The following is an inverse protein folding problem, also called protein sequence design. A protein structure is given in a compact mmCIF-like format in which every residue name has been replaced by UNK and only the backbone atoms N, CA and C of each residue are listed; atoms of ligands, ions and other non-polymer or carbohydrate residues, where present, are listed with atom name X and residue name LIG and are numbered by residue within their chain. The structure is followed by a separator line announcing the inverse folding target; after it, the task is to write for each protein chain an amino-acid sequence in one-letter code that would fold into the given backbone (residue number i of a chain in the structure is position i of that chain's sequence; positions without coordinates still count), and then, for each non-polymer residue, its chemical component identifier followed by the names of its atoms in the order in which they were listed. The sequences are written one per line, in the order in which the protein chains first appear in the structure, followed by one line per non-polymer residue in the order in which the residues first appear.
data_IF_333244333232
#
_entry.id   IF_333244333232
#
_cell.length_a   1.000
_cell.length_b   1.000
_cell.length_c   1.000
_cell.angle_alpha   90.00
_cell.angle_beta   90.00
_cell.angle_gamma   90.00
#
_symmetry.space_group_name_H-M   'P 1'
#
loop_
_entity.id
_entity.type
_entity.pdbx_description
1 polymer ?
#
# COMPACT_ATOMS: atom_id res chain seq x y z
N UNK A 1 -16.12 -0.43 -34.99
CA UNK A 1 -14.87 0.88 -34.72
C UNK A 1 -15.31 1.35 -33.00
N UNK A 2 -14.62 0.27 -32.23
CA UNK A 2 -14.64 0.25 -30.47
C UNK A 2 -13.65 1.36 -30.55
N UNK A 3 -13.51 3.51 -29.98
CA UNK A 3 -13.11 4.15 -30.19
C UNK A 3 -12.66 3.87 -28.63
N UNK A 4 -12.21 2.24 -27.89
CA UNK A 4 -11.74 2.40 -26.49
C UNK A 4 -10.76 3.47 -26.75
N UNK A 5 -10.94 4.78 -25.80
CA UNK A 5 -10.30 6.04 -25.17
C UNK A 5 -9.49 5.53 -24.23
N UNK A 6 -8.59 4.68 -24.19
CA UNK A 6 -7.21 4.13 -23.32
C UNK A 6 -6.74 5.47 -22.53
N UNK A 7 -7.13 5.01 -21.37
CA UNK A 7 -6.29 6.63 -20.34
C UNK A 7 -5.01 6.61 -20.68
N UNK A 8 -4.42 7.66 -20.69
CA UNK A 8 -3.05 7.80 -21.30
C UNK A 8 -2.09 7.11 -20.35
N UNK A 9 -0.99 6.38 -20.37
CA UNK A 9 -0.01 5.63 -19.80
C UNK A 9 0.47 6.64 -18.65
N UNK A 10 0.50 6.22 -17.67
CA UNK A 10 1.24 6.91 -16.42
C UNK A 10 2.64 7.38 -16.72
N UNK A 11 3.02 7.24 -17.51
CA UNK A 11 4.59 7.39 -17.92
C UNK A 11 4.64 8.97 -18.64
N UNK A 12 3.66 9.62 -19.09
CA UNK A 12 2.94 11.08 -20.18
C UNK A 12 3.15 11.84 -18.78
N UNK A 13 2.53 11.57 -17.48
CA UNK A 13 3.30 12.52 -16.62
C UNK A 13 4.28 13.64 -16.68
N UNK A 14 5.64 13.21 -17.10
CA UNK A 14 6.84 13.42 -17.59
C UNK A 14 6.98 13.39 -19.55
N UNK A 15 6.23 14.22 -19.92
CA UNK A 15 5.55 14.33 -21.38
C UNK A 15 6.64 16.14 -21.60
N UNK A 16 7.11 16.22 -22.72
CA UNK A 16 7.51 17.16 -23.45
C UNK A 16 7.02 18.31 -22.79
N UNK A 17 5.55 18.91 -22.98
CA UNK A 17 5.08 19.76 -21.77
C UNK A 17 5.77 20.10 -20.43
N UNK A 18 5.67 18.85 -20.14
CA UNK A 18 6.00 19.05 -18.65
C UNK A 18 7.45 19.49 -18.44
N UNK A 19 8.60 18.93 -19.21
CA UNK A 19 9.85 19.59 -19.62
C UNK A 19 9.78 20.57 -19.77
N UNK A 20 9.24 21.56 -20.68
CA UNK A 20 9.04 22.89 -20.68
C UNK A 20 8.82 23.51 -19.40
N UNK A 21 7.64 23.13 -18.85
CA UNK A 21 7.19 23.75 -17.31
C UNK A 21 8.17 23.71 -16.46
N UNK A 22 9.33 22.66 -16.42
CA UNK A 22 10.35 22.71 -15.60
C UNK A 22 11.19 23.46 -15.76
N UNK A 23 11.22 23.47 -17.30
CA UNK A 23 12.85 24.42 -17.76
C UNK A 23 12.61 25.64 -17.31
N UNK A 24 10.71 26.33 -17.58
CA UNK A 24 10.63 27.59 -17.31
C UNK A 24 11.14 28.19 -15.67
N UNK A 25 10.02 26.87 -14.61
CA UNK A 25 10.25 26.92 -14.00
C UNK A 25 11.47 26.65 -12.87
N UNK A 26 12.29 26.82 -13.89
CA UNK A 26 13.66 25.97 -13.35
C UNK A 26 14.82 27.85 -12.87
N UNK A 27 14.69 28.16 -14.67
CA UNK A 27 14.95 29.28 -14.67
C UNK A 27 14.19 30.36 -14.12
N UNK A 28 13.16 30.35 -13.72
CA UNK A 28 12.71 31.87 -12.74
C UNK A 28 13.64 31.91 -11.59
N UNK A 29 14.06 30.65 -10.96
CA UNK A 29 14.29 30.53 -9.68
C UNK A 29 16.37 30.30 -9.62
N UNK A 30 16.31 30.36 -10.96
CA UNK A 30 17.67 30.66 -10.80
C UNK A 30 18.25 30.71 -12.73
N UNK A 31 18.84 31.98 -12.15
CA UNK A 31 19.26 32.45 -13.36
C UNK A 31 20.55 32.28 -13.87
N UNK A 32 21.67 31.66 -13.98
CA UNK A 32 22.13 30.61 -14.35
C UNK A 32 22.21 28.96 -15.00
N UNK A 33 21.35 28.64 -14.76
CA UNK A 33 20.58 27.37 -15.33
C UNK A 33 20.71 27.31 -16.71
N UNK A 34 21.21 26.39 -17.35
CA UNK A 34 21.42 26.32 -18.75
C UNK A 34 19.81 25.17 -18.87
N UNK A 35 18.85 26.33 -19.15
CA UNK A 35 17.51 25.79 -19.86
C UNK A 35 17.14 24.91 -21.12
N UNK A 36 18.50 25.54 -22.28
CA UNK A 36 18.03 24.44 -23.69
C UNK A 36 18.86 23.44 -23.41
N UNK A 37 19.93 23.51 -22.96
CA UNK A 37 20.83 21.70 -22.77
C UNK A 37 19.63 21.35 -21.67
N UNK A 38 18.71 21.55 -20.56
CA UNK A 38 17.77 20.62 -19.67
C UNK A 38 16.84 20.24 -20.38
N UNK A 39 16.11 20.77 -21.82
CA UNK A 39 15.33 20.09 -22.47
C UNK A 39 15.92 19.29 -23.29
N UNK A 40 17.16 19.85 -24.04
CA UNK A 40 17.97 18.46 -24.76
C UNK A 40 18.35 17.76 -24.17
N UNK A 41 18.37 17.19 -22.54
CA UNK A 41 19.15 15.77 -22.32
C UNK A 41 17.29 15.79 -21.57
N UNK A 42 16.03 15.97 -21.11
CA UNK A 42 15.55 15.36 -20.67
C UNK A 42 14.04 15.34 -21.72
N UNK A 43 14.42 15.46 -23.05
CA UNK A 43 13.48 15.30 -24.13
C UNK A 43 14.14 13.95 -25.50
N UNK A 44 15.09 13.85 -24.86
CA UNK A 44 15.92 12.76 -25.62
C UNK A 44 15.97 10.82 -25.34
N UNK A 45 15.22 10.45 -26.37
CA UNK A 45 14.56 9.23 -26.36
C UNK A 45 12.99 9.04 -25.15
N UNK A 46 12.94 9.78 -24.93
CA UNK A 46 11.89 9.95 -24.07
C UNK A 46 10.72 9.08 -24.15
N UNK A 47 10.12 8.25 -24.87
CA UNK A 47 9.35 7.22 -25.18
C UNK A 47 9.63 5.45 -25.16
N UNK A 48 11.45 5.79 -25.16
CA UNK A 48 11.51 4.61 -24.76
C UNK A 48 11.99 4.15 -23.10
N UNK A 49 11.38 5.65 -22.46
CA UNK A 49 11.99 5.14 -20.72
C UNK A 49 10.48 5.16 -19.83
N UNK A 50 10.76 4.03 -19.09
CA UNK A 50 9.66 4.42 -18.28
C UNK A 50 9.31 5.29 -17.30
N UNK A 51 8.21 5.10 -16.30
CA UNK A 51 8.04 6.61 -15.94
C UNK A 51 8.78 6.67 -14.66
N UNK A 52 9.71 5.43 -14.14
CA UNK A 52 10.61 5.99 -13.02
C UNK A 52 11.79 6.50 -13.93
N UNK A 53 12.22 5.73 -15.30
CA UNK A 53 13.43 6.33 -15.78
C UNK A 53 13.57 7.69 -16.08
N UNK A 54 12.11 8.41 -16.51
CA UNK A 54 12.10 9.46 -16.77
C UNK A 54 12.31 10.92 -15.61
N UNK A 55 11.54 10.39 -14.27
CA UNK A 55 11.83 10.79 -13.41
C UNK A 55 13.51 11.01 -13.26
N UNK A 56 13.81 10.08 -13.39
CA UNK A 56 15.46 10.47 -12.89
C UNK A 56 16.56 10.68 -13.12
N UNK A 57 15.91 11.02 -14.91
CA UNK A 57 16.25 11.76 -16.05
C UNK A 57 15.97 12.73 -15.98
N UNK A 58 15.12 13.38 -15.28
CA UNK A 58 14.88 14.97 -14.57
C UNK A 58 15.97 15.33 -13.84
N UNK A 59 15.77 14.88 -12.93
CA UNK A 59 17.10 14.08 -11.31
C UNK A 59 18.44 15.02 -12.00
N UNK A 60 18.84 13.92 -13.01
CA UNK A 60 20.27 13.86 -13.70
C UNK A 60 20.63 15.54 -14.25
N UNK A 61 19.58 15.81 -15.44
CA UNK A 61 19.07 17.18 -15.75
C UNK A 61 19.63 18.37 -15.03
N UNK A 62 18.92 18.40 -13.98
CA UNK A 62 18.45 19.52 -12.85
C UNK A 62 19.78 19.59 -12.62
N UNK A 63 20.35 18.60 -12.20
CA UNK A 63 22.14 18.37 -12.02
C UNK A 63 23.31 19.28 -12.79
N UNK A 64 22.65 18.58 -14.11
CA UNK A 64 23.92 18.63 -15.08
C UNK A 64 23.77 20.55 -15.43
N UNK A 65 22.73 21.12 -15.13
CA UNK A 65 22.55 22.31 -16.19
C UNK A 65 22.49 23.60 -14.54
N UNK A 66 22.58 23.06 -13.53
CA UNK A 66 22.03 23.80 -12.46
C UNK A 66 23.50 24.22 -12.54
N UNK A 67 23.69 25.90 -11.56
CA UNK A 67 24.86 26.43 -11.57
C UNK A 67 26.45 25.49 -10.81
N UNK A 68 27.49 25.25 -11.36
CA UNK A 68 28.14 24.60 -10.15
C UNK A 68 28.13 25.65 -8.64
N UNK A 69 27.84 25.22 -7.60
CA UNK A 69 27.43 25.41 -6.47
C UNK A 69 27.61 23.83 -5.32
N UNK A 70 28.30 24.15 -3.92
CA UNK A 70 27.57 23.59 -3.28
C UNK A 70 26.43 22.57 -3.39
N UNK A 71 26.57 21.69 -2.46
CA UNK A 71 25.41 20.89 -2.12
C UNK A 71 24.16 22.01 -1.79
N UNK A 72 24.36 22.42 -1.10
CA UNK A 72 23.20 22.89 0.33
C UNK A 72 22.72 24.11 -0.53
N UNK A 73 23.57 25.26 -1.19
CA UNK A 73 23.25 25.95 -2.17
C UNK A 73 22.16 25.50 -3.40
N UNK A 74 22.88 24.04 -3.93
CA UNK A 74 21.62 23.67 -5.05
C UNK A 74 20.50 23.14 -4.13
N UNK A 75 20.55 22.84 -2.82
CA UNK A 75 19.22 22.63 -2.12
C UNK A 75 18.16 23.94 -1.97
N UNK A 76 18.69 24.60 -2.14
CA UNK A 76 17.85 26.03 -2.05
C UNK A 76 17.33 26.76 -3.28
N UNK A 77 17.43 26.24 -4.56
CA UNK A 77 17.30 26.07 -5.63
C UNK A 77 16.31 25.43 -5.82
N UNK A 78 16.37 23.97 -5.24
CA UNK A 78 15.44 23.27 -5.32
C UNK A 78 14.23 23.49 -4.00
N UNK A 79 14.27 24.21 -3.39
CA UNK A 79 13.31 24.49 -2.53
C UNK A 79 12.53 25.70 -3.18
N UNK A 80 13.01 26.63 -3.74
CA UNK A 80 12.38 27.70 -4.25
C UNK A 80 11.70 27.11 -5.30
N UNK A 81 12.56 25.93 -6.17
CA UNK A 81 11.47 25.08 -7.38
C UNK A 81 10.39 24.18 -6.86
N UNK A 82 10.40 23.66 -5.84
CA UNK A 82 9.41 23.28 -5.48
C UNK A 82 8.04 23.01 -5.84
N UNK A 83 7.01 24.57 -5.23
CA UNK A 83 5.83 25.29 -4.96
C UNK A 83 5.53 25.67 -6.84
N UNK A 84 6.78 25.77 -7.82
CA UNK A 84 6.49 25.95 -9.18
C UNK A 84 6.34 24.65 -9.75
N UNK A 85 6.65 23.75 -9.42
CA UNK A 85 6.43 22.31 -10.16
C UNK A 85 4.92 21.73 -10.62
N UNK A 86 4.09 22.38 -9.43
CA UNK A 86 2.65 22.29 -10.13
C UNK A 86 2.45 21.06 -10.27
N UNK A 87 2.99 20.13 -9.68
CA UNK A 87 2.09 18.88 -9.97
C UNK A 87 2.97 17.77 -8.97
N UNK A 88 2.23 17.13 -7.89
CA UNK A 88 2.53 16.03 -6.60
C UNK A 88 3.69 14.79 -7.33
N UNK A 89 3.41 14.02 -8.04
CA UNK A 89 4.35 13.23 -8.62
C UNK A 89 5.22 13.57 -9.26
N UNK A 90 5.37 15.09 -10.02
CA UNK A 90 6.77 15.55 -10.32
C UNK A 90 7.65 16.00 -9.66
N UNK A 91 7.28 16.34 -8.43
CA UNK A 91 7.98 17.22 -7.38
C UNK A 91 8.56 15.78 -6.55
N UNK A 92 8.48 14.38 -7.04
CA UNK A 92 9.28 13.59 -6.89
C UNK A 92 10.91 13.54 -6.98
N UNK A 93 11.01 14.58 -8.28
CA UNK A 93 12.42 14.86 -8.55
C UNK A 93 13.41 15.37 -7.72
N UNK A 94 12.66 16.16 -6.76
CA UNK A 94 13.30 16.56 -5.14
C UNK A 94 14.26 15.94 -4.72
N UNK A 95 13.30 14.69 -3.55
CA UNK A 95 13.67 14.17 -3.36
C UNK A 95 14.40 12.82 -3.94
N UNK A 96 14.62 12.80 -4.96
CA UNK A 96 15.29 12.41 -5.72
C UNK A 96 16.53 12.64 -6.32
N UNK A 97 16.40 13.66 -6.28
CA UNK A 97 18.25 14.66 -6.01
C UNK A 97 18.85 14.31 -4.87
N UNK A 98 18.19 14.72 -3.73
CA UNK A 98 18.72 14.39 -2.48
C UNK A 98 19.14 12.99 -2.38
N UNK A 99 18.35 11.78 -2.78
CA UNK A 99 18.86 10.57 -2.43
C UNK A 99 20.32 10.48 -3.30
N UNK A 100 20.20 10.66 -4.17
CA UNK A 100 21.46 10.83 -5.58
C UNK A 100 22.56 11.37 -4.98
N UNK A 101 22.59 12.46 -4.47
CA UNK A 101 23.61 13.56 -4.52
C UNK A 101 24.12 14.40 -3.22
N UNK A 102 22.98 13.10 -1.92
CA UNK A 102 23.26 14.10 -0.66
C UNK A 102 23.64 13.32 0.23
N UNK A 103 24.14 12.47 0.17
CA UNK A 103 24.14 11.19 1.12
C UNK A 103 25.67 11.71 1.76
N UNK A 104 26.39 12.45 1.21
CA UNK A 104 27.43 13.02 2.47
C UNK A 104 27.33 13.93 3.18
N UNK A 105 26.35 14.47 2.61
CA UNK A 105 26.06 15.37 4.01
C UNK A 105 24.53 15.10 4.32
N UNK A 106 24.39 14.60 5.22
CA UNK A 106 23.44 13.56 5.49
C UNK A 106 21.92 14.34 6.79
N UNK A 107 22.14 15.55 7.11
CA UNK A 107 21.88 16.52 8.01
C UNK A 107 20.78 17.40 7.17
N UNK A 108 21.70 18.26 5.89
CA UNK A 108 20.86 19.05 5.26
C UNK A 108 19.97 18.11 3.73
N UNK A 109 20.40 16.71 3.83
CA UNK A 109 19.55 16.00 3.21
C UNK A 109 18.14 15.28 3.76
N UNK A 110 18.49 15.24 5.29
CA UNK A 110 17.09 14.97 5.86
C UNK A 110 15.80 15.94 6.04
N UNK A 111 16.71 17.14 6.31
CA UNK A 111 15.92 17.96 6.62
C UNK A 111 15.53 18.53 5.01
N UNK A 112 16.11 18.75 4.08
CA UNK A 112 15.56 18.74 2.80
C UNK A 112 13.92 17.80 2.17
N UNK A 113 14.85 16.66 2.53
CA UNK A 113 13.43 15.53 2.33
C UNK A 113 12.32 15.76 3.27
N UNK A 114 12.38 16.44 4.57
CA UNK A 114 11.36 16.87 5.51
C UNK A 114 10.45 17.88 4.55
N UNK A 115 11.39 18.85 4.25
CA UNK A 115 11.02 20.03 3.26
C UNK A 115 10.00 19.59 2.20
N UNK A 116 10.60 18.66 1.43
CA UNK A 116 10.06 18.47 -0.07
C UNK A 116 8.53 17.25 0.02
N UNK A 117 8.32 16.76 0.87
CA UNK A 117 7.36 15.43 1.26
C UNK A 117 5.88 16.13 1.12
N UNK A 118 6.10 17.58 1.73
CA UNK A 118 4.42 18.28 1.28
C UNK A 118 3.94 18.39 0.22
N UNK A 119 5.15 18.82 -0.81
CA UNK A 119 4.80 19.33 -2.16
C UNK A 119 4.85 17.50 -2.93
N UNK A 120 5.09 16.64 -2.82
CA UNK A 120 5.22 15.26 -3.00
C UNK A 120 5.03 14.11 -1.92
N UNK A 121 5.93 13.49 -2.20
CA UNK A 121 6.14 12.74 -0.59
C UNK A 121 8.00 11.67 -0.95
N UNK A 122 8.56 11.89 0.07
CA UNK A 122 10.30 11.90 0.46
C UNK A 122 10.18 10.50 0.55
N UNK A 123 9.23 9.88 0.05
CA UNK A 123 9.29 8.04 0.45
C UNK A 123 10.15 7.34 0.18
N UNK A 124 10.65 7.39 -1.28
CA UNK A 124 11.61 7.03 -1.93
C UNK A 124 13.11 7.06 -1.36
N UNK A 125 13.13 8.76 -1.70
CA UNK A 125 14.19 9.61 -1.20
C UNK A 125 15.00 9.65 0.19
N UNK A 126 14.44 9.07 1.29
CA UNK A 126 14.86 9.01 2.69
C UNK A 126 15.51 7.16 2.66
N UNK A 127 14.86 6.80 1.93
CA UNK A 127 15.46 5.49 1.97
C UNK A 127 17.15 4.82 1.95
N UNK A 128 17.36 5.81 0.49
CA UNK A 128 18.71 5.24 0.58
C UNK A 128 19.69 6.07 2.02
N UNK A 129 19.06 6.79 2.71
CA UNK A 129 20.02 7.16 4.41
C UNK A 129 19.32 6.19 4.85
N UNK A 130 18.50 5.31 4.83
CA UNK A 130 17.68 4.66 6.29
C UNK A 130 18.66 3.09 5.68
N UNK A 131 19.22 2.73 4.17
CA UNK A 131 20.24 1.84 3.91
C UNK A 131 21.55 2.03 3.96
N UNK A 132 21.85 3.57 3.97
CA UNK A 132 22.95 3.54 4.48
C UNK A 132 23.77 3.91 5.94
N UNK A 133 23.01 4.51 6.71
CA UNK A 133 23.29 4.83 8.64
C UNK A 133 21.99 4.52 8.65
N UNK A 134 20.99 2.97 9.47
CA UNK A 134 19.89 3.34 10.13
C UNK A 134 20.15 3.67 11.58
N UNK A 135 21.02 3.50 11.97
CA UNK A 135 20.87 3.97 13.46
C UNK A 135 20.88 5.60 13.15
N UNK A 136 21.94 6.49 12.69
CA UNK A 136 21.24 8.12 12.22
C UNK A 136 20.52 8.13 11.72
N UNK A 137 19.61 6.95 10.83
CA UNK A 137 18.17 7.91 10.07
C UNK A 137 16.89 7.67 10.92
N UNK A 138 17.19 6.55 12.03
CA UNK A 138 15.83 6.85 12.76
C UNK A 138 15.35 7.42 13.57
N UNK A 139 16.54 8.27 14.36
CA UNK A 139 16.28 9.52 15.35
C UNK A 139 15.15 10.39 14.22
N UNK A 140 15.70 11.07 13.18
CA UNK A 140 15.34 11.85 12.46
C UNK A 140 13.89 11.11 11.63
N UNK A 141 13.18 9.80 11.88
CA UNK A 141 12.20 9.91 11.59
C UNK A 141 11.13 9.74 12.60
N UNK A 142 11.71 9.18 14.02
CA UNK A 142 11.06 9.52 15.05
C UNK A 142 10.71 10.91 15.53
N UNK A 143 11.33 11.75 15.28
CA UNK A 143 11.09 13.48 15.44
C UNK A 143 10.48 13.81 14.78
N UNK A 144 9.92 13.43 13.41
CA UNK A 144 8.95 13.41 12.42
C UNK A 144 7.73 12.83 12.92
N UNK A 145 7.38 12.00 13.79
CA UNK A 145 6.35 11.63 14.36
C UNK A 145 5.25 12.81 14.49
N UNK A 146 6.01 13.26 15.18
CA UNK A 146 5.37 15.03 15.97
C UNK A 146 5.15 15.92 15.20
N UNK A 147 5.66 16.35 13.54
CA UNK A 147 5.52 17.23 13.26
C UNK A 147 4.05 17.74 13.15
N UNK A 148 3.70 19.10 13.23
CA UNK A 148 1.79 19.24 13.02
C UNK A 148 1.73 18.97 11.38
N UNK A 149 2.84 18.56 10.37
CA UNK A 149 1.95 18.17 9.07
C UNK A 149 2.01 16.80 8.90
N UNK A 150 1.04 16.23 8.41
CA UNK A 150 0.87 15.22 8.17
C UNK A 150 1.63 14.46 7.21
N UNK A 151 1.45 14.89 6.12
CA UNK A 151 2.72 14.49 5.14
C UNK A 151 4.15 14.48 5.62
N UNK A 152 5.00 14.65 6.61
CA UNK A 152 6.10 14.47 7.77
C UNK A 152 5.55 13.26 8.68
N UNK A 153 4.69 13.23 9.00
CA UNK A 153 4.71 11.96 10.31
C UNK A 153 4.21 10.57 9.51
N UNK A 154 3.64 10.58 8.18
CA UNK A 154 3.24 9.81 7.20
C UNK A 154 4.65 9.35 6.33
N UNK A 155 5.56 10.05 6.31
CA UNK A 155 7.15 9.77 5.86
C UNK A 155 7.81 9.24 7.11
N UNK A 156 7.80 8.97 8.26
CA UNK A 156 8.30 8.53 9.29
C UNK A 156 7.85 6.82 8.75
N UNK A 157 6.25 6.78 8.49
CA UNK A 157 5.97 5.29 8.81
C UNK A 157 6.64 5.39 7.28
N UNK A 158 5.60 5.40 6.00
CA UNK A 158 6.53 5.30 4.76
C UNK A 158 7.56 4.87 4.53
N UNK A 159 8.78 5.98 4.83
CA UNK A 159 9.70 6.32 4.17
C UNK A 159 10.46 4.66 5.07
N UNK A 160 10.42 4.13 6.32
CA UNK A 160 10.32 2.76 7.07
C UNK A 160 9.81 1.77 6.94
N UNK A 161 9.18 1.73 5.45
CA UNK A 161 8.52 0.70 5.20
C UNK A 161 9.78 -0.68 5.15
N UNK A 162 9.76 -1.80 5.66
CA UNK A 162 10.54 -2.71 5.10
C UNK A 162 10.18 -2.95 3.54
N UNK A 163 8.95 -3.67 2.95
CA UNK A 163 8.76 -3.55 1.79
C UNK A 163 7.91 -2.88 1.10
N UNK A 164 8.27 -1.49 0.72
CA UNK A 164 7.94 -0.51 0.18
C UNK A 164 7.73 -0.75 -1.02
N UNK A 165 6.31 -0.58 -1.69
CA UNK A 165 6.27 -0.93 -3.38
C UNK A 165 7.04 -0.14 -4.38
N UNK A 166 7.84 -0.28 -5.28
CA UNK A 166 8.58 0.29 -6.41
C UNK A 166 10.02 1.18 -5.64
N UNK A 167 9.96 0.60 -4.81
CA UNK A 167 11.65 0.93 -4.36
C UNK A 167 11.96 -0.63 -3.67
N UNK A 168 13.73 -0.71 -3.20
CA UNK A 168 14.30 -1.52 -2.97
C UNK A 168 13.50 -2.12 -1.47
N UNK A 169 13.72 -3.68 -0.94
CA UNK A 169 13.30 -3.64 0.47
C UNK A 169 14.63 -2.89 1.49
N UNK A 170 14.31 -2.57 2.59
CA UNK A 170 14.74 -2.70 3.56
C UNK A 170 15.54 -3.62 4.31
N UNK A 171 16.08 -4.27 3.73
CA UNK A 171 16.43 -5.46 4.82
C UNK A 171 16.83 -5.66 6.03
N UNK A 172 17.63 -4.86 6.33
CA UNK A 172 17.34 -4.58 7.78
C UNK A 172 16.61 -5.05 8.78
N UNK A 173 15.33 -3.88 7.87
CA UNK A 173 13.79 -3.62 8.80
C UNK A 173 13.07 -4.76 8.48
N UNK A 174 13.44 -5.88 7.47
CA UNK A 174 12.84 -6.82 7.03
C UNK A 174 13.12 -8.07 8.03
N UNK A 175 14.62 -8.17 7.91
CA UNK A 175 15.36 -9.06 8.96
C UNK A 175 14.81 -8.57 10.64
N UNK A 176 14.78 -7.57 11.28
CA UNK A 176 14.48 -6.83 12.03
C UNK A 176 13.46 -6.21 12.32
N UNK A 177 12.24 -5.84 12.46
CA UNK A 177 11.13 -4.71 12.71
C UNK A 177 11.38 -3.64 13.70
N UNK A 178 11.71 -4.79 15.21
CA UNK A 178 11.93 -3.67 16.41
C UNK A 178 12.36 -2.38 15.93
N UNK A 179 13.14 -1.90 15.26
CA UNK A 179 13.95 -0.58 15.53
C UNK A 179 12.79 0.58 14.75
N UNK A 180 12.07 0.22 14.27
CA UNK A 180 10.52 1.22 14.03
C UNK A 180 9.53 0.73 14.96
N UNK A 181 9.62 0.10 16.18
CA UNK A 181 8.62 -0.07 17.28
C UNK A 181 8.33 1.18 17.68
N UNK A 182 9.17 2.31 17.57
CA UNK A 182 9.05 3.39 18.87
C UNK A 182 8.14 4.54 17.93
N UNK A 183 8.40 4.41 16.62
CA UNK A 183 7.37 5.38 15.44
C UNK A 183 6.22 4.77 15.18
N UNK A 184 5.90 3.76 14.91
CA UNK A 184 4.20 3.40 15.00
C UNK A 184 3.65 3.21 16.62
N UNK A 185 4.41 2.89 17.52
CA UNK A 185 3.83 3.76 18.55
C UNK A 185 3.35 4.90 18.48
N UNK A 186 3.96 5.70 18.64
CA UNK A 186 3.84 7.12 18.18
C UNK A 186 2.99 8.06 17.35
N UNK A 187 2.36 7.11 16.14
CA UNK A 187 1.55 6.88 15.22
C UNK A 187 0.46 6.23 15.20
N UNK A 188 -0.40 5.22 16.24
CA UNK A 188 -0.96 4.17 16.39
C UNK A 188 -2.65 4.70 16.63
N UNK A 189 -2.74 5.96 16.98
CA UNK A 189 -3.91 7.28 16.96
C UNK A 189 -4.07 8.00 16.24
N UNK A 190 -2.77 8.54 15.58
CA UNK A 190 -2.92 9.52 14.45
C UNK A 190 -4.16 10.05 14.10
N UNK A 191 -4.60 11.20 14.25
CA UNK A 191 -5.74 12.00 13.63
C UNK A 191 -6.20 12.07 11.74
N UNK A 192 -4.90 11.66 11.34
CA UNK A 192 -4.62 12.00 9.90
C UNK A 192 -4.92 10.11 9.55
N UNK A 193 -5.81 9.96 8.46
CA UNK A 193 -6.17 8.84 7.89
C UNK A 193 -5.04 8.67 6.76
N UNK A 194 -4.31 9.72 6.19
CA UNK A 194 -3.35 9.24 5.22
C UNK A 194 -2.01 8.78 6.01
N UNK A 195 -1.83 9.09 7.74
CA UNK A 195 -0.74 8.33 8.35
C UNK A 195 -1.35 7.30 8.96
N UNK A 196 -2.53 6.91 9.30
CA UNK A 196 -3.27 5.59 9.13
C UNK A 196 -3.29 4.59 8.56
N UNK A 197 -3.46 5.02 7.26
CA UNK A 197 -3.14 3.98 5.91
C UNK A 197 -1.87 3.63 5.91
N UNK A 198 -0.64 4.45 6.29
CA UNK A 198 0.79 4.17 6.31
C UNK A 198 0.93 3.02 7.19
N UNK A 199 0.48 3.65 8.84
CA UNK A 199 0.88 2.91 9.90
C UNK A 199 0.59 1.16 9.60
N UNK A 200 -0.48 1.07 8.54
CA UNK A 200 -1.60 0.03 8.83
C UNK A 200 -0.55 -0.78 7.77
N UNK A 201 -0.26 -0.35 6.73
CA UNK A 201 0.64 -0.49 5.28
C UNK A 201 1.94 -1.33 6.03
N UNK A 202 2.79 -0.86 6.99
CA UNK A 202 4.03 -0.71 7.71
C UNK A 202 3.64 -2.35 8.20
N UNK A 203 2.58 -2.14 8.89
CA UNK A 203 2.09 -3.00 9.78
C UNK A 203 1.66 -4.39 9.08
N UNK A 204 1.34 -4.18 8.04
CA UNK A 204 1.00 -5.42 7.15
C UNK A 204 2.13 -5.98 6.67
N UNK A 205 3.45 -4.99 5.78
CA UNK A 205 4.81 -5.68 5.50
C UNK A 205 5.25 -6.39 6.31
N UNK A 206 5.22 -6.27 7.84
CA UNK A 206 6.07 -6.94 9.25
C UNK A 206 5.45 -8.05 9.43
N UNK A 207 4.14 -8.33 9.10
CA UNK A 207 3.07 -9.51 9.09
C UNK A 207 3.66 -10.60 7.97
N UNK A 208 4.23 -10.22 7.17
CA UNK A 208 4.69 -11.26 6.16
C UNK A 208 5.94 -11.82 6.35
N UNK A 209 6.95 -11.40 7.23
CA UNK A 209 7.89 -12.40 7.57
C UNK A 209 8.13 -11.99 9.13
N UNK A 210 7.38 -11.13 10.20
CA UNK A 210 7.29 -11.50 11.23
C UNK A 210 5.67 -11.44 12.21
N UNK A 211 4.98 -12.32 11.63
CA UNK A 211 3.59 -12.44 12.51
C UNK A 211 3.65 -12.63 13.80
N UNK A 212 4.10 -13.24 14.43
CA UNK A 212 4.41 -13.82 15.87
C UNK A 212 4.52 -12.45 16.56
N UNK A 213 5.64 -11.57 16.25
CA UNK A 213 5.91 -9.96 17.32
C UNK A 213 5.27 -9.92 16.53
N UNK A 214 4.45 -8.93 15.70
CA UNK A 214 3.57 -8.00 15.45
C UNK A 214 1.99 -8.88 15.82
N UNK A 215 2.08 -10.01 15.94
CA UNK A 215 0.82 -9.71 16.79
C UNK A 215 0.81 -9.58 18.10
N UNK A 216 2.18 -10.28 19.20
CA UNK A 216 2.73 -9.45 20.35
C UNK A 216 2.60 -8.10 20.25
N UNK A 217 3.24 -7.58 19.61
CA UNK A 217 3.00 -5.63 19.57
C UNK A 217 1.52 -5.14 19.67
N UNK A 218 0.73 -5.42 18.75
CA UNK A 218 -0.83 -5.28 18.56
C UNK A 218 -1.67 -5.74 19.73
N UNK A 219 -1.00 -6.77 20.36
CA UNK A 219 -1.70 -7.57 21.63
C UNK A 219 -1.98 -6.51 22.60
N UNK A 220 -0.96 -5.66 22.97
CA UNK A 220 -0.50 -4.58 23.63
C UNK A 220 -1.10 -3.41 23.33
N UNK A 221 -1.55 -3.12 22.18
CA UNK A 221 -2.30 -1.90 21.62
C UNK A 221 -3.83 -1.92 21.98
N UNK A 222 -4.04 -3.66 21.43
CA UNK A 222 -5.38 -3.83 21.86
C UNK A 222 -5.98 -3.98 23.29
N UNK A 223 -4.87 -4.39 24.37
CA UNK A 223 -5.24 -3.89 25.72
C UNK A 223 -5.66 -3.14 26.50
N UNK A 224 -4.49 -2.19 26.00
CA UNK A 224 -4.72 -0.50 26.01
C UNK A 224 -6.05 -0.02 25.56
N UNK A 225 -6.85 -0.36 24.69
CA UNK A 225 -8.06 0.01 24.00
C UNK A 225 -8.71 0.13 25.60
N UNK A 226 -9.09 1.58 25.61
CA UNK A 226 -10.47 1.87 26.51
C UNK A 226 -11.33 2.77 25.90
N UNK A 227 -12.18 2.51 26.02
CA UNK A 227 -13.76 3.56 25.59
C UNK A 227 -14.12 3.64 24.08
N UNK A 228 -14.53 4.28 23.63
CA UNK A 228 -15.25 4.65 22.16
C UNK A 228 -14.52 6.16 21.72
N UNK A 229 -13.74 6.57 22.52
CA UNK A 229 -12.60 7.83 21.78
C UNK A 229 -12.30 7.48 20.62
N UNK A 230 -11.88 9.02 20.25
CA UNK A 230 -11.43 8.89 18.47
C UNK A 230 -10.18 8.49 18.25
N UNK A 231 -9.51 8.21 19.35
CA UNK A 231 -7.68 7.99 19.22
C UNK A 231 -7.81 5.77 19.14
N UNK A 232 -9.26 5.42 20.26
CA UNK A 232 -9.48 3.99 20.49
C UNK A 232 -9.71 3.87 19.05
N UNK A 233 -10.82 4.37 18.27
CA UNK A 233 -11.17 4.09 17.14
C UNK A 233 -10.34 4.16 15.89
N UNK A 234 -9.26 5.09 15.80
CA UNK A 234 -7.89 5.21 14.79
C UNK A 234 -7.40 4.27 15.00
N UNK A 235 -7.23 3.49 16.26
CA UNK A 235 -6.13 2.33 16.32
C UNK A 235 -6.93 1.07 16.33
N UNK A 236 -7.92 0.73 16.52
CA UNK A 236 -8.83 0.05 15.94
C UNK A 236 -8.90 -0.23 14.32
N UNK A 237 -9.04 0.95 13.64
CA UNK A 237 -8.82 1.01 12.51
C UNK A 237 -7.67 0.33 11.85
N UNK A 238 -6.82 0.66 12.52
CA UNK A 238 -4.76 0.50 11.93
C UNK A 238 -4.86 -0.84 12.12
N UNK A 239 -5.36 -1.53 13.59
CA UNK A 239 -5.34 -2.98 13.53
C UNK A 239 -6.07 -3.64 12.24
N UNK A 240 -6.98 -3.58 11.95
CA UNK A 240 -8.33 -4.10 10.81
C UNK A 240 -7.47 -4.23 9.64
N UNK A 241 -6.35 -2.97 9.38
CA UNK A 241 -5.69 -3.33 7.83
C UNK A 241 -4.23 -3.71 7.65
N UNK A 242 -3.63 -3.31 9.49
CA UNK A 242 -2.54 -4.24 9.51
C UNK A 242 -2.47 -5.43 9.68
N UNK A 243 -3.69 -5.79 9.81
CA UNK A 243 -3.35 -7.98 10.58
C UNK A 243 -4.14 -7.96 8.79
N UNK A 244 -4.56 -7.38 8.05
CA UNK A 244 -5.61 -8.15 6.69
C UNK A 244 -4.75 -9.30 6.07
N UNK A 245 -3.69 -9.47 6.03
CA UNK A 245 -3.03 -10.22 5.31
C UNK A 245 -3.05 -11.97 6.58
N UNK A 246 -2.99 -11.74 7.76
CA UNK A 246 -3.06 -13.03 8.53
C UNK A 246 -4.51 -13.25 8.66
N UNK A 247 -5.12 -12.14 8.78
CA UNK A 247 -6.59 -12.41 8.87
C UNK A 247 -7.17 -13.09 7.36
N UNK A 248 -6.78 -12.98 6.07
CA UNK A 248 -7.02 -13.72 5.35
C UNK A 248 -6.03 -15.26 5.09
N UNK A 249 -5.60 -15.31 5.97
CA UNK A 249 -4.44 -16.43 6.05
C UNK A 249 -5.47 -17.19 6.92
N UNK A 250 -6.12 -16.73 8.09
CA UNK A 250 -7.25 -17.53 8.62
C UNK A 250 -6.24 -17.59 10.26
N UNK A 251 -5.63 -16.44 10.32
CA UNK A 251 -4.70 -16.74 11.44
C UNK A 251 -5.43 -16.36 13.08
N UNK A 252 -6.01 -17.22 13.91
CA UNK A 252 -6.71 -17.23 14.81
C UNK A 252 -6.76 -16.00 15.67
N UNK A 253 -5.11 -15.78 15.76
CA UNK A 253 -4.93 -14.77 16.78
C UNK A 253 -5.14 -13.37 16.46
N UNK A 254 -4.64 -13.02 14.90
CA UNK A 254 -5.55 -11.64 14.45
C UNK A 254 -6.63 -11.67 14.34
N UNK A 255 -7.28 -12.80 14.27
CA UNK A 255 -9.13 -12.71 14.14
C UNK A 255 -9.38 -12.49 15.11
N UNK A 256 -8.85 -13.01 16.88
CA UNK A 256 -9.10 -12.58 17.89
C UNK A 256 -9.33 -11.17 18.39
N UNK A 257 -8.25 -10.48 17.53
CA UNK A 257 -7.50 -8.42 18.18
C UNK A 257 -8.48 -7.62 17.03
N UNK A 258 -9.78 -8.77 16.36
CA UNK A 258 -10.86 -8.16 15.53
C UNK A 258 -11.90 -8.15 16.21
N UNK A 259 -11.98 -9.19 17.35
CA UNK A 259 -13.15 -9.85 18.22
C UNK A 259 -13.66 -11.07 17.07
N UNK A 260 -13.22 -11.80 16.27
CA UNK A 260 -13.77 -12.86 15.58
C UNK A 260 -12.76 -14.18 15.93
N UNK A 261 -12.01 -14.19 16.88
CA UNK A 261 -11.48 -15.20 17.41
C UNK A 261 -12.05 -16.87 17.71
N UNK A 262 -13.06 -16.58 17.86
CA UNK A 262 -13.81 -17.47 18.76
C UNK A 262 -14.33 -18.88 17.45
N UNK A 263 -14.64 -19.94 17.56
CA UNK A 263 -15.55 -20.73 16.17
C UNK A 263 -16.27 -20.21 15.89
N UNK A 264 -17.28 -20.05 14.41
CA UNK A 264 -18.43 -19.27 14.36
C UNK A 264 -19.33 -20.35 14.81
N UNK A 265 -20.26 -19.72 15.07
CA UNK A 265 -21.78 -20.34 15.65
C UNK A 265 -22.66 -20.26 14.49
N UNK A 266 -22.79 -20.86 13.11
CA UNK A 266 -23.37 -20.84 11.97
C UNK A 266 -23.33 -21.97 11.29
N UNK A 267 -24.54 -21.76 11.14
CA UNK A 267 -24.90 -23.08 9.84
C UNK A 267 -25.22 -22.27 8.37
N UNK A 268 -24.25 -22.87 7.06
CA UNK A 268 -24.78 -22.40 6.45
C UNK A 268 -25.73 -23.06 5.39
N UNK A 269 -27.18 -22.12 4.55
CA UNK A 269 -27.81 -22.58 3.89
C UNK A 269 -27.44 -22.07 2.34
N UNK A 270 -28.05 -22.73 1.43
CA UNK A 270 -28.42 -22.25 -0.02
C UNK A 270 -27.28 -21.83 -0.51
N UNK A 271 -25.65 -22.43 -0.22
CA UNK A 271 -24.86 -22.22 -0.94
C UNK A 271 -24.50 -22.53 -2.43
N UNK A 272 -24.09 -21.43 -3.27
CA UNK A 272 -24.85 -21.48 -4.69
C UNK A 272 -23.22 -21.05 -5.42
N UNK A 273 -22.47 -21.86 -6.40
CA UNK A 273 -21.70 -21.11 -6.93
C UNK A 273 -22.23 -21.17 -8.46
N UNK A 274 -22.14 -20.49 -9.24
CA UNK A 274 -22.75 -20.53 -10.26
C UNK A 274 -21.94 -19.19 -11.30
N UNK A 275 -22.42 -19.71 -12.83
CA UNK A 275 -22.80 -20.85 -13.42
C UNK A 275 -21.28 -22.25 -12.88
N UNK A 276 -22.17 -23.18 -13.37
CA UNK A 276 -20.82 -24.31 -13.21
C UNK A 276 -20.21 -24.91 -13.56
N UNK A 277 -20.29 -24.22 -14.99
CA UNK A 277 -19.07 -24.37 -16.47
C UNK A 277 -19.26 -22.52 -16.77
N UNK A 278 -18.26 -21.73 -16.31
CA UNK A 278 -17.97 -20.15 -17.27
C UNK A 278 -17.23 -20.23 -18.04
N UNK A 279 -17.48 -19.17 -19.11
CA UNK A 279 -16.78 -19.03 -20.21
C UNK A 279 -15.45 -17.92 -19.39
N UNK A 280 -14.40 -17.96 -20.02
CA UNK A 280 -13.39 -16.59 -20.08
C UNK A 280 -13.81 -15.33 -19.91
N UNK A 281 -13.91 -13.90 -19.03
CA UNK A 281 -14.37 -12.42 -19.59
C UNK A 281 -16.04 -12.43 -18.78
N UNK A 282 -16.44 -13.92 -18.29
CA UNK A 282 -17.45 -13.87 -17.70
C UNK A 282 -17.47 -13.70 -16.25
N UNK A 283 -18.39 -13.83 -15.23
CA UNK A 283 -18.70 -13.16 -14.14
C UNK A 283 -19.07 -15.01 -13.34
N UNK A 284 -18.70 -14.91 -12.23
CA UNK A 284 -18.79 -15.85 -11.23
C UNK A 284 -19.65 -15.29 -10.21
N UNK A 285 -20.75 -15.76 -9.87
CA UNK A 285 -22.07 -15.53 -8.67
C UNK A 285 -21.23 -16.43 -7.53
N UNK A 286 -21.73 -16.02 -6.63
CA UNK A 286 -21.29 -16.78 -5.28
C UNK A 286 -23.10 -16.11 -4.05
N UNK A 287 -23.46 -17.01 -3.62
CA UNK A 287 -24.72 -16.50 -3.33
C UNK A 287 -24.66 -17.97 -1.57
N UNK A 288 -25.46 -17.30 -0.55
CA UNK A 288 -25.35 -18.17 0.72
C UNK A 288 -26.32 -17.25 1.43
N UNK A 289 -26.56 -18.04 2.75
CA UNK A 289 -27.11 -17.70 3.90
C UNK A 289 -26.72 -17.83 5.04
N UNK A 290 -26.08 -17.55 6.10
CA UNK A 290 -25.90 -17.43 7.23
C UNK A 290 -26.77 -17.63 8.25
N UNK A 291 -27.01 -18.18 8.86
CA UNK A 291 -28.29 -18.85 9.89
C UNK A 291 -27.46 -18.98 10.97
N UNK A 292 -27.32 -18.40 12.53
CA UNK A 292 -27.07 -17.95 13.61
C UNK A 292 -27.50 -19.35 14.20
N UNK A 293 -26.35 -20.11 14.80
CA UNK A 293 -26.55 -21.59 15.69
C UNK A 293 -26.55 -21.19 17.20
N UNK A 294 -26.19 -19.48 17.59
CA UNK A 294 -25.86 -19.22 18.95
C UNK A 294 -27.47 -19.55 19.92
N UNK A 295 -27.15 -20.05 20.75
CA UNK A 295 -28.47 -20.15 21.89
C UNK A 295 -29.01 -18.75 22.44
N UNK A 296 -30.36 -18.39 22.35
CA UNK A 296 -30.98 -17.45 22.70
C UNK A 296 -29.97 -16.68 23.54
N UNK A 297 -30.11 -15.02 24.13
CA UNK A 297 -29.78 -15.00 24.87
C UNK A 297 -28.06 -14.57 24.91
N UNK A 298 -27.50 -15.07 24.10
CA UNK A 298 -26.07 -14.77 23.61
C UNK A 298 -25.99 -14.19 22.83
N UNK A 299 -24.91 -13.12 23.17
CA UNK A 299 -24.58 -12.23 22.59
C UNK A 299 -24.03 -11.98 21.05
N UNK A 300 -24.07 -10.60 20.46
CA UNK A 300 -23.95 -11.26 18.66
C UNK A 300 -22.59 -11.26 18.28
N UNK A 301 -22.25 -12.58 17.98
CA UNK A 301 -21.00 -13.08 17.24
C UNK A 301 -20.22 -12.13 16.12
N UNK A 302 -19.42 -11.35 15.95
CA UNK A 302 -18.66 -11.34 15.04
C UNK A 302 -18.48 -11.95 14.08
N UNK A 303 -18.06 -11.77 12.80
CA UNK A 303 -18.04 -12.54 11.67
C UNK A 303 -17.03 -12.15 11.01
N UNK A 304 -16.35 -12.37 10.36
CA UNK A 304 -15.57 -11.80 9.54
C UNK A 304 -15.80 -13.16 8.56
N UNK A 305 -16.26 -12.81 7.29
CA UNK A 305 -16.62 -13.26 6.17
C UNK A 305 -15.64 -13.31 4.66
N UNK A 306 -15.36 -14.29 4.29
CA UNK A 306 -14.64 -14.11 2.86
C UNK A 306 -14.59 -15.32 2.16
N UNK A 307 -13.87 -15.74 0.93
CA UNK A 307 -14.20 -16.74 0.16
C UNK A 307 -12.81 -16.75 -0.65
N UNK A 308 -12.32 -18.15 -0.91
CA UNK A 308 -11.34 -18.55 -2.05
C UNK A 308 -11.89 -18.78 -2.65
N UNK A 309 -11.11 -18.77 -3.95
CA UNK A 309 -10.74 -19.32 -5.08
C UNK A 309 -9.78 -19.99 -5.25
N UNK A 310 -9.30 -21.18 -5.33
CA UNK A 310 -8.49 -22.32 -5.76
C UNK A 310 -8.25 -22.32 -7.36
N UNK A 311 -7.31 -21.91 -8.11
CA UNK A 311 -7.21 -21.43 -9.18
C UNK A 311 -6.47 -22.28 -10.07
N UNK A 312 -7.31 -22.70 -10.77
CA UNK A 312 -6.32 -24.15 -11.82
C UNK A 312 -5.10 -23.82 -12.03
N UNK A 313 -3.68 -24.34 -12.36
CA UNK A 313 -2.88 -24.09 -12.80
C UNK A 313 -2.31 -25.30 -13.83
N UNK A 314 -1.61 -25.12 -14.91
CA UNK A 314 -1.28 -26.28 -15.62
C UNK A 314 0.11 -27.22 -14.94
N UNK A 315 0.35 -26.62 -13.68
CA UNK A 315 1.09 -27.73 -12.96
C UNK A 315 0.59 -28.52 -12.04
N UNK A 316 -0.79 -28.39 -12.13
CA UNK A 316 -2.10 -29.39 -11.37
C UNK A 316 -1.66 -28.58 -9.81
N UNK A 317 -1.03 -27.83 -9.39
CA UNK A 317 -0.58 -26.86 -8.25
C UNK A 317 -1.65 -25.89 -8.42
N UNK A 318 -3.22 -25.90 -7.10
CA UNK A 318 -3.96 -25.39 -7.32
C UNK A 318 -3.85 -23.92 -7.00
N UNK A 319 -3.71 -22.23 -7.49
CA UNK A 319 -3.85 -21.23 -6.31
C UNK A 319 -4.51 -21.14 -5.41
N UNK A 320 -4.86 -20.85 -4.18
CA UNK A 320 -5.34 -20.31 -3.57
C UNK A 320 -5.26 -19.10 -2.89
N UNK A 321 -6.61 -18.15 -3.53
CA UNK A 321 -6.57 -16.66 -3.30
C UNK A 321 -8.29 -16.68 -2.53
N UNK A 322 -7.51 -15.67 -1.33
CA UNK A 322 -8.75 -15.33 -0.72
C UNK A 322 -9.08 -13.73 -0.83
N UNK A 323 -10.42 -13.33 -1.07
CA UNK A 323 -11.55 -12.20 -0.99
C UNK A 323 -11.76 -12.27 0.00
N UNK A 324 -11.86 -10.68 0.26
CA UNK A 324 -12.86 -10.45 1.58
C UNK A 324 -14.23 -10.21 0.88
N UNK A 325 -15.14 -10.60 1.91
CA UNK A 325 -16.42 -10.36 1.29
C UNK A 325 -17.33 -9.08 1.98
N UNK A 326 -17.80 -9.39 3.90
CA UNK A 326 -18.20 -8.76 5.00
C UNK A 326 -17.51 -9.06 6.31
N UNK A 327 -17.61 -7.73 6.93
CA UNK A 327 -17.73 -8.32 8.47
C UNK A 327 -18.43 -7.62 8.90
N UNK A 328 -19.42 -8.94 9.77
CA UNK A 328 -20.74 -8.35 10.30
C UNK A 328 -20.68 -8.68 12.13
N UNK A 329 -21.96 -8.14 12.64
CA UNK A 329 -21.78 -8.85 13.78
C UNK A 329 -23.54 -9.36 13.37
N UNK A 330 -23.78 -10.50 13.88
CA UNK A 330 -24.87 -11.48 13.68
C UNK A 330 -25.55 -11.98 15.46
N UNK A 331 -26.61 -12.12 15.61
CA UNK A 331 -27.04 -12.03 16.66
C UNK A 331 -27.45 -13.44 16.64
N UNK A 332 -28.16 -13.39 18.25
CA UNK A 332 -28.55 -15.31 18.22
C UNK A 332 -30.07 -15.70 17.48
N UNK A 333 -30.08 -16.45 17.18
CA UNK A 333 -31.17 -16.58 16.38
C UNK A 333 -31.16 -15.81 14.45
N UNK A 334 -30.52 -14.79 14.51
CA UNK A 334 -30.40 -13.94 13.56
C UNK A 334 -29.96 -14.65 11.88
N UNK A 335 -30.64 -14.31 11.09
CA UNK A 335 -29.78 -14.84 9.35
C UNK A 335 -29.43 -13.62 8.58
N UNK A 336 -28.74 -14.06 7.77
CA UNK A 336 -27.81 -12.76 6.83
C UNK A 336 -27.96 -13.55 5.55
N UNK A 337 -28.39 -13.11 4.47
CA UNK A 337 -28.25 -13.32 2.93
C UNK A 337 -26.68 -12.52 2.50
N UNK A 338 -25.50 -13.31 1.99
CA UNK A 338 -24.71 -12.84 1.41
C UNK A 338 -24.55 -13.31 -0.39
N UNK A 339 -24.70 -12.36 -1.36
CA UNK A 339 -23.83 -12.14 -2.46
C UNK A 339 -22.79 -11.82 -3.12
N UNK A 340 -21.91 -12.13 -3.92
CA UNK A 340 -20.90 -11.38 -4.60
C UNK A 340 -21.10 -11.88 -6.18
N UNK A 341 -20.92 -11.15 -7.05
CA UNK A 341 -20.23 -11.19 -7.99
C UNK A 341 -18.99 -10.85 -8.19
N UNK A 342 -17.85 -12.06 -9.43
CA UNK A 342 -16.71 -11.81 -9.17
C UNK A 342 -16.22 -12.25 -10.96
N UNK A 343 -15.46 -11.19 -11.49
CA UNK A 343 -14.69 -11.54 -13.00
C UNK A 343 -13.91 -12.43 -13.08
N UNK A 344 -14.40 -12.99 -13.46
CA UNK A 344 -12.90 -13.95 -14.13
C UNK A 344 -12.38 -13.87 -15.15
N UNK A 345 -11.65 -12.83 -16.14
CA UNK A 345 -10.91 -12.61 -16.97
C UNK A 345 -9.67 -12.14 -16.48
N UNK A 346 -8.79 -12.17 -17.78
CA UNK A 346 -7.23 -12.00 -17.77
C UNK A 346 -7.29 -10.33 -17.32
N UNK A 347 -5.73 -10.37 -16.71
CA UNK A 347 -5.72 -9.09 -16.00
C UNK A 347 -4.33 -9.13 -16.02
N UNK A 348 -3.51 -7.77 -16.40
CA UNK A 348 -1.93 -7.81 -16.39
C UNK A 348 -1.22 -8.52 -15.60
N UNK A 349 -1.84 -8.98 -13.76
CA UNK A 349 -0.77 -9.77 -13.16
C UNK A 349 -1.57 -11.03 -12.83
N UNK A 350 -2.48 -11.44 -14.06
CA UNK A 350 -3.10 -13.11 -13.74
C UNK A 350 -3.63 -13.69 -14.85
N UNK A 351 -3.22 -14.46 -15.35
CA UNK A 351 -3.81 -15.15 -16.40
C UNK A 351 -4.48 -16.39 -15.87
N UNK A 352 -5.03 -16.80 -15.69
CA UNK A 352 -6.79 -17.70 -15.98
C UNK A 352 -6.45 -18.78 -16.99
N UNK A 353 -6.27 -20.43 -16.04
CA UNK A 353 -6.49 -21.58 -17.11
C UNK A 353 -7.78 -22.46 -17.19
N UNK A 354 -8.01 -22.96 -18.24
CA UNK A 354 -8.78 -23.77 -18.24
C UNK A 354 -9.39 -24.63 -17.25
N UNK A 355 -10.16 -25.53 -16.66
CA UNK A 355 -10.05 -26.39 -15.72
C UNK A 355 -11.13 -25.91 -14.68
N UNK A 356 -10.97 -27.46 -13.63
CA UNK A 356 -11.64 -26.86 -12.28
C UNK A 356 -11.48 -26.02 -11.80
N UNK A 357 -12.54 -25.11 -10.93
CA UNK A 357 -11.76 -23.84 -10.20
C UNK A 357 -12.79 -24.67 -8.97
N UNK A 358 -11.88 -24.93 -7.56
CA UNK A 358 -12.46 -24.69 -6.39
C UNK A 358 -13.21 -23.42 -5.77
N UNK A 359 -13.98 -23.32 -4.77
CA UNK A 359 -14.89 -21.83 -4.34
C UNK A 359 -15.29 -22.49 -2.73
N UNK A 360 -14.60 -21.83 -1.63
CA UNK A 360 -14.47 -22.32 -0.14
C UNK A 360 -15.20 -21.06 0.40
N UNK A 361 -16.28 -20.95 1.54
CA UNK A 361 -16.97 -19.86 2.02
C UNK A 361 -16.21 -20.44 3.41
N UNK A 362 -15.54 -19.15 3.60
CA UNK A 362 -14.72 -18.67 4.99
C UNK A 362 -15.54 -18.07 5.76
N UNK A 363 -15.85 -18.14 7.24
CA UNK A 363 -16.15 -17.67 8.00
C UNK A 363 -15.12 -17.61 9.16
N UNK A 364 -14.78 -16.59 9.77
CA UNK A 364 -13.66 -16.82 10.85
C UNK A 364 -12.43 -17.21 10.60
N UNK A 365 -11.97 -17.56 9.24
CA UNK A 365 -10.68 -18.29 9.01
C UNK A 365 -11.09 -19.95 8.60
N UNK A 366 -12.29 -20.50 8.64
CA UNK A 366 -12.49 -21.83 8.91
C UNK A 366 -13.53 -21.84 7.44
N UNK A 367 -13.29 -22.88 6.70
CA UNK A 367 -14.22 -23.36 5.74
C UNK A 367 -15.37 -24.00 6.02
N UNK A 368 -16.69 -23.18 5.63
CA UNK A 368 -17.94 -23.83 6.07
C UNK A 368 -18.37 -24.84 4.98
N UNK A 369 -18.46 -24.09 3.92
CA UNK A 369 -19.05 -24.45 2.13
C UNK A 369 -18.05 -24.49 1.19
N UNK A 370 -18.15 -25.61 0.25
CA UNK A 370 -17.39 -25.60 -0.56
C UNK A 370 -18.07 -26.05 -2.10
N UNK A 371 -17.25 -25.36 -3.30
CA UNK A 371 -18.30 -25.67 -4.34
C UNK A 371 -17.07 -25.13 -5.48
N UNK A 372 -17.54 -24.93 -6.61
CA UNK A 372 -16.90 -24.63 -7.70
C UNK A 372 -17.36 -24.27 -9.25
N UNK A 373 -16.47 -24.36 -10.29
CA UNK A 373 -16.98 -24.23 -11.76
C UNK A 373 -15.66 -25.12 -12.46
N UNK A 374 -16.00 -25.20 -13.25
CA UNK A 374 -15.59 -25.38 -14.67
C UNK A 374 -14.99 -24.53 -15.53
N UNK A 375 -14.08 -23.73 -15.27
CA UNK A 375 -13.55 -22.78 -16.68
C UNK A 375 -13.61 -23.30 -17.83
N UNK A 376 -13.65 -22.82 -18.63
CA UNK A 376 -13.39 -22.78 -20.55
C UNK A 376 -13.41 -21.12 -21.05
N UNK A 377 -12.37 -21.68 -22.21
CA UNK A 377 -12.13 -20.33 -22.99
C UNK A 377 -13.13 -20.29 -23.64
N UNK A 378 -13.74 -19.23 -24.19
CA UNK A 378 -14.02 -19.16 -25.72
C UNK A 378 -13.22 -19.95 -26.87
N UNK A 379 -13.87 -20.83 -27.79
CA UNK A 379 -13.38 -21.61 -28.71
C UNK A 379 -12.86 -20.49 -29.87
#
# INVERSE_FOLDING_TARGET
MTDSTAAPELKHIFDEARMLHLAQATANVSSHFDAERFLHLTTQGLDALSLMQRLRRVTEALHATLPPAPYRQRLDVLRALAPAINHRFVTLVLPDYVATHGLDDFDASMDALRFFTPFGSSEFGVRPFLRHDLARALPWLTAWTRDADAHVRRLASEGSRPRLPWSFRLDALVADPAPTRPLLEALRADDSLYVRKSVANHLNDIAKDHPAWLLAQLGHWHAGLDGQGDGAQHTRWILRHGLRTLVKQGNTQALALLGAGAAPRVTVREARVEPARLVLGQHLSLAFTLASAAAPGTPAQRLVVGYAIRYARPSGKAARKVFKLKTLDLAAGETVTLARRQPIRDFSTRTHHAGWHGVELLVNGQTLAEGGFELVRAG
#
